data_IF_643012206877
#
_entry.id   IF_643012206877
#
_cell.length_a   1.000
_cell.length_b   1.000
_cell.length_c   1.000
_cell.angle_alpha   90.00
_cell.angle_beta   90.00
_cell.angle_gamma   90.00
#
_symmetry.space_group_name_H-M   'P 1'
#
loop_
_entity.id
_entity.type
_entity.pdbx_description
1 polymer ?
#
# COMPACT_ATOMS: atom_id res chain seq x y z
N UNK A 1 10.78 -16.33 7.00
CA UNK A 1 11.02 -17.39 6.10
C UNK A 1 11.68 -17.68 4.95
N UNK A 2 12.67 -18.73 4.83
CA UNK A 2 14.11 -18.66 4.29
C UNK A 2 13.64 -19.22 2.74
N UNK A 3 13.87 -17.42 1.88
CA UNK A 3 14.35 -17.53 0.39
C UNK A 3 15.13 -18.69 -0.30
N UNK A 4 14.94 -19.53 -0.52
CA UNK A 4 16.33 -20.42 -1.34
C UNK A 4 16.11 -19.74 -2.90
N UNK A 5 17.23 -19.53 -3.24
CA UNK A 5 18.19 -19.42 -4.92
C UNK A 5 18.70 -20.09 -4.94
N UNK A 6 19.15 -20.87 -5.59
CA UNK A 6 19.77 -21.81 -5.97
C UNK A 6 20.60 -22.88 -4.66
N UNK A 7 21.75 -22.44 -4.03
CA UNK A 7 22.11 -23.18 -2.81
C UNK A 7 22.60 -21.98 -1.62
N UNK A 8 21.83 -20.75 -1.89
CA UNK A 8 22.42 -20.13 -0.82
C UNK A 8 20.86 -19.63 -0.16
N UNK A 9 20.27 -20.31 1.50
CA UNK A 9 19.31 -19.62 2.33
C UNK A 9 19.89 -17.85 2.91
N UNK A 10 18.73 -17.12 2.30
CA UNK A 10 19.21 -15.83 2.77
C UNK A 10 17.44 -15.44 3.61
N UNK A 11 17.46 -14.78 4.76
CA UNK A 11 16.45 -13.94 5.33
C UNK A 11 16.55 -12.23 4.57
N UNK A 12 15.43 -11.76 4.27
CA UNK A 12 14.68 -10.77 4.22
C UNK A 12 15.02 -9.91 5.07
N UNK A 13 15.65 -8.69 5.17
CA UNK A 13 15.50 -7.55 6.30
C UNK A 13 14.08 -6.90 6.10
N UNK A 14 13.89 -6.93 4.92
CA UNK A 14 12.71 -5.97 4.61
C UNK A 14 12.08 -6.24 3.50
N UNK A 15 10.19 -6.22 3.43
CA UNK A 15 9.64 -6.73 2.83
C UNK A 15 9.08 -8.55 2.91
N UNK A 16 8.42 -8.32 1.82
CA UNK A 16 7.88 -10.28 1.98
C UNK A 16 8.00 -11.04 1.13
N UNK A 17 8.26 -12.41 0.63
CA UNK A 17 8.75 -12.57 -0.62
C UNK A 17 7.62 -12.93 -1.58
N UNK A 18 7.54 -12.56 -2.81
CA UNK A 18 6.69 -12.72 -3.85
C UNK A 18 6.19 -14.41 -3.57
N UNK A 19 4.99 -14.52 -4.02
CA UNK A 19 4.57 -15.92 -3.83
C UNK A 19 4.41 -16.27 -2.62
N UNK A 20 4.35 -15.90 -1.25
CA UNK A 20 4.12 -16.15 0.17
C UNK A 20 2.81 -16.36 0.22
N UNK A 21 1.93 -17.33 0.54
CA UNK A 21 0.67 -17.13 0.68
C UNK A 21 -0.26 -15.63 1.82
N UNK A 22 0.54 -15.24 2.27
CA UNK A 22 0.50 -14.33 3.43
C UNK A 22 0.63 -12.94 2.69
N UNK A 23 1.67 -12.73 2.09
CA UNK A 23 2.09 -11.37 1.19
C UNK A 23 0.70 -10.94 0.77
N UNK A 24 -0.27 -11.10 0.15
CA UNK A 24 -1.18 -10.11 -0.08
C UNK A 24 -2.31 -9.52 1.18
N UNK A 25 -1.85 -10.12 2.21
CA UNK A 25 -2.84 -9.88 3.18
C UNK A 25 -2.04 -8.71 4.05
N UNK A 26 -0.77 -8.83 3.66
CA UNK A 26 0.32 -7.96 4.68
C UNK A 26 0.48 -6.77 3.77
N UNK A 27 0.47 -6.84 3.14
CA UNK A 27 0.57 -5.28 1.93
C UNK A 27 -1.18 -4.89 1.94
N UNK A 28 -2.35 -4.96 2.45
CA UNK A 28 -3.65 -4.43 2.70
C UNK A 28 -3.72 -3.92 4.39
N UNK A 29 -2.80 -4.80 5.31
CA UNK A 29 -2.82 -4.75 6.39
C UNK A 29 -1.78 -3.53 6.75
N UNK A 30 -0.87 -3.95 6.03
CA UNK A 30 0.33 -2.75 6.16
C UNK A 30 0.01 -1.13 5.29
N UNK A 31 -1.56 -1.24 4.07
CA UNK A 31 -2.00 -0.35 3.41
C UNK A 31 -3.05 0.44 3.89
N UNK A 32 -3.66 -0.22 5.11
CA UNK A 32 -4.41 0.20 5.87
C UNK A 32 -5.41 0.99 6.46
N UNK A 33 -3.68 1.81 7.07
CA UNK A 33 -3.68 3.24 7.42
C UNK A 33 -4.01 4.27 6.96
N UNK A 34 -3.42 3.96 5.46
CA UNK A 34 -3.44 5.02 4.17
C UNK A 34 -5.27 5.32 3.52
N UNK A 35 -5.63 4.10 3.88
CA UNK A 35 -7.15 3.36 3.59
C UNK A 35 -7.96 4.56 4.79
N UNK A 36 -7.82 4.33 5.98
CA UNK A 36 -8.28 5.69 6.78
C UNK A 36 -7.68 7.17 6.80
N UNK A 37 -6.79 7.27 6.23
CA UNK A 37 -6.19 8.67 6.55
C UNK A 37 -7.25 9.26 5.07
N UNK A 38 -7.21 8.19 3.64
CA UNK A 38 -8.35 8.88 2.87
C UNK A 38 -9.69 9.04 3.00
N UNK A 39 -10.48 7.92 3.96
CA UNK A 39 -11.89 8.44 4.49
C UNK A 39 -11.79 9.92 5.86
N UNK A 40 -10.88 9.78 5.89
CA UNK A 40 -10.78 10.94 7.00
C UNK A 40 -10.93 12.57 6.64
N UNK A 41 -10.11 12.15 5.47
CA UNK A 41 -10.19 13.79 4.34
C UNK A 41 -11.53 13.02 4.17
N UNK A 42 -12.51 12.79 3.60
CA UNK A 42 -13.98 12.85 3.13
C UNK A 42 -13.91 12.31 1.83
N UNK A 43 -12.98 11.35 1.35
CA UNK A 43 -12.58 11.02 0.34
C UNK A 43 -12.75 9.58 0.03
N UNK A 44 -13.16 9.23 -1.71
CA UNK A 44 -13.47 7.52 -1.66
C UNK A 44 -12.49 7.18 -2.12
N UNK A 45 -11.99 5.85 -1.86
CA UNK A 45 -10.61 5.06 -2.59
C UNK A 45 -10.89 3.65 -2.93
N UNK A 46 -10.82 3.43 -4.50
CA UNK A 46 -10.68 2.41 -4.91
C UNK A 46 -9.68 1.65 -4.57
N UNK A 47 -9.08 0.50 -4.32
CA UNK A 47 -7.54 -0.27 -4.06
C UNK A 47 -7.62 -1.59 -4.33
N UNK A 48 -6.53 -1.99 -5.14
CA UNK A 48 -6.18 -3.58 -5.54
C UNK A 48 -5.13 -3.98 -5.43
N UNK A 49 -4.54 -4.52 -3.98
CA UNK A 49 -2.85 -4.32 -3.10
C UNK A 49 -2.43 -3.39 -3.82
N UNK A 50 -1.66 -2.50 -3.95
CA UNK A 50 -1.09 -1.73 -4.11
C UNK A 50 -1.47 -0.03 -5.00
N UNK A 51 -2.36 -0.67 -5.97
CA UNK A 51 -2.70 0.31 -6.91
C UNK A 51 -3.73 0.28 -6.10
N UNK A 52 -3.79 1.96 -6.52
CA UNK A 52 -4.90 2.91 -5.59
C UNK A 52 -5.75 3.89 -6.94
N UNK A 53 -7.15 4.21 -6.50
CA UNK A 53 -7.44 5.32 -7.12
C UNK A 53 -8.30 5.87 -6.67
N UNK A 54 -8.12 7.30 -6.02
CA UNK A 54 -8.83 8.28 -5.18
C UNK A 54 -9.95 9.46 -5.93
N UNK A 55 -10.95 8.98 -5.12
CA UNK A 55 -12.17 9.95 -6.66
C UNK A 55 -12.22 11.15 -5.50
N UNK A 56 -12.40 12.59 -6.26
CA UNK A 56 -12.40 13.56 -6.20
C UNK A 56 -13.39 14.06 -6.92
N UNK A 57 -14.02 15.44 -6.19
CA UNK A 57 -14.71 16.47 -6.81
C UNK A 57 -14.49 17.38 -7.65
N UNK A 58 -13.29 17.73 -7.37
CA UNK A 58 -12.45 19.34 -8.45
C UNK A 58 -10.68 18.56 -8.17
N UNK A 59 -10.39 19.83 -9.14
CA UNK A 59 -8.54 19.77 -9.48
C UNK A 59 -8.31 20.00 -7.76
N UNK A 60 -8.65 20.70 -7.08
CA UNK A 60 -8.15 21.48 -5.98
C UNK A 60 -8.24 20.24 -4.52
N UNK A 61 -9.10 19.50 -4.43
CA UNK A 61 -9.35 18.63 -3.88
C UNK A 61 -8.33 17.16 -4.19
N UNK A 62 -8.34 17.16 -5.71
CA UNK A 62 -7.32 16.05 -6.18
C UNK A 62 -5.89 16.43 -5.47
N UNK A 63 -5.61 17.73 -5.88
CA UNK A 63 -4.04 18.26 -5.72
C UNK A 63 -3.35 18.10 -4.49
N UNK A 64 -4.61 18.64 -3.11
CA UNK A 64 -4.42 18.43 -1.44
C UNK A 64 -4.07 16.80 -1.27
N UNK A 65 -5.27 16.11 -1.65
CA UNK A 65 -5.50 14.19 -1.47
C UNK A 65 -3.51 13.86 -1.99
N UNK A 66 -3.45 14.24 -3.43
CA UNK A 66 -2.06 13.79 -4.08
C UNK A 66 -0.97 14.47 -3.01
N UNK A 67 -1.08 15.27 -2.22
CA UNK A 67 -0.38 16.12 -1.15
C UNK A 67 0.18 15.35 -0.15
N UNK A 68 -1.17 14.87 0.42
CA UNK A 68 -1.37 14.14 1.73
C UNK A 68 -1.06 12.97 1.43
N UNK A 69 -0.82 12.54 0.25
CA UNK A 69 -0.73 10.62 -0.06
C UNK A 69 0.93 10.84 -0.19
N UNK A 70 1.59 11.80 -0.55
CA UNK A 70 2.82 11.66 -1.25
C UNK A 70 3.84 12.01 -0.13
N UNK A 71 2.99 12.81 1.78
CA UNK A 71 3.55 13.03 2.16
C UNK A 71 3.62 11.88 3.61
N UNK A 72 2.70 11.07 3.17
CA UNK A 72 2.18 9.75 4.13
C UNK A 72 3.88 8.23 4.38
N UNK A 73 4.76 8.91 3.98
CA UNK A 73 6.07 7.97 3.97
C UNK A 73 7.13 8.57 4.96
#
# INVERSE_FOLDING_TARGET
QEVMDDMESWTPTGGTPQGAVLSPLLANIYLHPLDKLVAEAGMKMVRYADDFVILCKDKTQAEGVLRLVREWT
#
